data_IF_272953880709
#
_entry.id   IF_272953880709
#
_cell.length_a   1.000
_cell.length_b   1.000
_cell.length_c   1.000
_cell.angle_alpha   90.00
_cell.angle_beta   90.00
_cell.angle_gamma   90.00
#
_symmetry.space_group_name_H-M   'P 1'
#
loop_
_entity.id
_entity.type
_entity.pdbx_description
1 polymer ?
#
# COMPACT_ATOMS: atom_id res chain seq x y z
N UNK A 1 -6.19 1.66 5.81
CA UNK A 1 -5.86 2.81 6.86
C UNK A 1 -4.59 2.61 7.61
N UNK A 2 -4.43 1.51 7.25
CA UNK A 2 -2.71 1.27 8.64
C UNK A 2 -2.02 2.24 8.18
N UNK A 3 -1.38 2.47 6.58
CA UNK A 3 -0.37 3.61 7.05
C UNK A 3 -0.58 4.98 7.24
N UNK A 4 -1.96 5.78 6.62
CA UNK A 4 -2.14 6.76 7.62
C UNK A 4 -2.06 6.89 9.42
N UNK A 5 -1.85 5.68 9.71
CA UNK A 5 -1.74 5.66 11.50
C UNK A 5 -0.16 6.01 11.97
N UNK A 6 0.42 5.69 11.06
CA UNK A 6 1.38 5.60 11.18
C UNK A 6 2.50 7.10 10.76
N UNK A 7 2.01 6.86 9.42
CA UNK A 7 2.77 7.79 8.86
C UNK A 7 2.35 9.55 8.39
N UNK A 8 2.22 10.58 9.09
CA UNK A 8 1.73 12.02 8.85
C UNK A 8 2.92 11.77 7.46
N UNK A 9 1.87 12.93 6.66
CA UNK A 9 2.39 13.48 5.25
C UNK A 9 2.28 12.55 4.12
N UNK A 10 1.43 11.61 3.99
CA UNK A 10 1.22 10.99 2.73
C UNK A 10 0.80 12.36 1.60
N UNK A 11 1.74 11.77 0.50
CA UNK A 11 1.23 13.06 -0.48
C UNK A 11 1.31 12.23 -1.58
N UNK A 12 1.43 10.91 -1.80
CA UNK A 12 1.72 10.50 -3.31
C UNK A 12 1.13 8.70 -3.26
N UNK A 13 0.48 8.01 -3.22
CA UNK A 13 0.45 6.25 -3.26
C UNK A 13 0.03 6.02 -4.58
N UNK A 14 1.12 5.30 -5.18
CA UNK A 14 0.88 4.78 -7.10
C UNK A 14 0.77 3.09 -6.49
N UNK A 15 -0.16 2.78 -7.42
CA UNK A 15 -0.14 1.36 -7.80
C UNK A 15 0.68 1.15 -8.82
N UNK A 16 1.84 -0.04 -8.62
CA UNK A 16 3.21 -0.08 -9.20
C UNK A 16 2.98 -1.65 -9.17
N UNK A 17 1.71 -2.67 -9.05
CA UNK A 17 1.14 -3.85 -9.73
C UNK A 17 0.03 -4.18 -8.94
N UNK A 18 -0.58 -4.60 -9.80
CA UNK A 18 -2.08 -5.46 -9.50
C UNK A 18 -1.89 -7.39 -9.43
N UNK A 19 -1.87 -8.05 -8.85
CA UNK A 19 -1.90 -9.05 -8.65
C UNK A 19 -3.19 -9.94 -7.86
N UNK A 20 -3.55 -11.25 -8.68
CA UNK A 20 -4.73 -12.35 -7.44
C UNK A 20 -3.64 -13.23 -7.13
N UNK A 21 -4.08 -14.23 -6.05
CA UNK A 21 -4.03 -14.74 -5.15
C UNK A 21 -5.08 -16.22 -5.57
N UNK A 22 -4.59 -17.28 -6.13
CA UNK A 22 -5.33 -18.14 -6.83
C UNK A 22 -4.95 -19.62 -6.01
N UNK A 23 -6.27 -19.90 -5.47
CA UNK A 23 -5.84 -21.42 -4.38
C UNK A 23 -6.96 -22.16 -5.28
N UNK A 24 -6.77 -23.67 -5.62
CA UNK A 24 -7.65 -24.46 -6.16
C UNK A 24 -8.18 -24.32 -7.03
N UNK A 25 -7.84 -23.22 -7.64
CA UNK A 25 -8.11 -22.57 -9.18
C UNK A 25 -9.13 -21.92 -9.04
N UNK A 26 -9.56 -21.25 -7.83
CA UNK A 26 -10.64 -20.05 -7.41
C UNK A 26 -9.66 -19.03 -6.99
N UNK A 27 -9.99 -17.46 -7.45
CA UNK A 27 -9.20 -16.68 -7.03
C UNK A 27 -9.92 -16.10 -5.43
N UNK A 28 -8.78 -15.68 -4.55
CA UNK A 28 -9.33 -16.30 -3.03
C UNK A 28 -8.70 -14.87 -2.66
N UNK A 29 -7.97 -13.52 -3.02
CA UNK A 29 -7.48 -12.27 -3.23
C UNK A 29 -7.31 -11.74 -4.12
N UNK A 30 -7.85 -10.45 -4.40
CA UNK A 30 -7.12 -9.48 -5.32
C UNK A 30 -5.79 -8.39 -4.58
N UNK A 31 -5.17 -8.13 -4.87
CA UNK A 31 -3.80 -7.33 -4.24
C UNK A 31 -3.12 -6.27 -5.62
N UNK A 32 -2.94 -5.60 -3.79
CA UNK A 32 -2.51 -4.19 -5.06
C UNK A 32 -1.02 -3.86 -4.50
N UNK A 33 0.18 -3.54 -4.95
CA UNK A 33 1.51 -3.47 -4.57
C UNK A 33 1.24 -1.55 -4.76
N UNK A 34 1.78 -1.14 -3.66
CA UNK A 34 1.27 0.34 -3.23
C UNK A 34 2.53 0.82 -2.92
N UNK A 35 3.29 1.85 -3.54
CA UNK A 35 4.24 2.52 -3.08
C UNK A 35 3.93 4.15 -2.62
N UNK A 36 4.42 3.97 -1.25
CA UNK A 36 4.03 5.28 -0.66
C UNK A 36 5.29 6.58 -0.57
N UNK A 37 4.73 7.79 -0.95
CA UNK A 37 6.14 9.09 -0.72
C UNK A 37 5.18 9.50 0.16
N UNK A 38 6.18 9.83 1.08
CA UNK A 38 5.72 10.59 2.48
C UNK A 38 7.03 11.54 2.87
N UNK A 39 6.67 12.70 3.56
CA UNK A 39 7.91 13.53 4.27
C UNK A 39 7.72 12.61 5.45
N UNK A 40 8.88 12.64 5.85
CA UNK A 40 9.69 11.97 6.92
C UNK A 40 9.84 13.23 8.20
N UNK A 41 9.16 13.72 8.92
CA UNK A 41 9.16 14.71 9.58
C UNK A 41 9.95 13.53 11.33
N UNK A 42 11.24 14.17 11.10
CA UNK A 42 12.29 13.56 12.39
C UNK A 42 11.80 15.09 13.36
N UNK A 43 11.46 14.92 14.95
CA UNK A 43 10.99 15.75 15.86
C UNK A 43 12.24 16.87 15.47
N UNK A 44 11.94 18.22 15.98
CA UNK A 44 13.05 19.70 15.76
C UNK A 44 13.67 18.97 14.66
#
# INVERSE_FOLDING_TARGET
ETAGESLKNLRIAEITKLDLKVENGKVVAYRAKVSLSFKYESGD
#
